data_IF_503687075764
#
_entry.id   IF_503687075764
#
_cell.length_a   1.000
_cell.length_b   1.000
_cell.length_c   1.000
_cell.angle_alpha   90.00
_cell.angle_beta   90.00
_cell.angle_gamma   90.00
#
_symmetry.space_group_name_H-M   'P 1'
#
loop_
_entity.id
_entity.type
_entity.pdbx_description
1 polymer ?
#
# COMPACT_ATOMS: atom_id res chain seq x y z
N UNK A 1 -1.94 -30.23 3.76
CA UNK A 1 -0.72 -29.58 2.86
C UNK A 1 -1.77 -27.65 2.22
N UNK A 2 -0.57 -27.11 2.26
CA UNK A 2 -0.66 -25.46 1.74
C UNK A 2 -1.55 -25.18 0.12
N UNK A 3 -1.64 -24.79 -0.23
CA UNK A 3 -1.91 -24.58 -2.00
C UNK A 3 -1.71 -23.43 -2.16
N UNK A 4 -1.04 -22.38 -3.18
CA UNK A 4 -1.00 -21.71 -3.75
C UNK A 4 -1.96 -21.18 -4.46
N UNK A 5 -2.99 -20.03 -4.53
CA UNK A 5 -4.13 -19.55 -5.03
C UNK A 5 -3.72 -18.44 -5.86
N UNK A 6 -2.64 -17.64 -5.66
CA UNK A 6 -2.35 -16.41 -6.14
C UNK A 6 -0.63 -16.19 -6.19
N UNK A 7 -0.34 -15.45 -7.44
CA UNK A 7 0.88 -15.52 -7.07
C UNK A 7 0.86 -14.34 -8.19
N UNK A 8 1.98 -13.37 -7.67
CA UNK A 8 2.24 -12.05 -8.14
C UNK A 8 4.03 -11.66 -8.34
N UNK A 9 4.53 -11.37 -9.84
CA UNK A 9 5.78 -11.57 -9.67
C UNK A 9 6.33 -9.62 -9.88
N UNK A 10 7.15 -9.27 -8.98
CA UNK A 10 6.97 -7.86 -9.35
C UNK A 10 8.58 -7.90 -10.14
N UNK A 11 8.86 -6.79 -10.84
CA UNK A 11 10.17 -6.75 -11.46
C UNK A 11 10.51 -5.84 -12.32
N UNK A 12 10.41 -4.42 -12.50
CA UNK A 12 10.96 -3.65 -13.83
C UNK A 12 12.22 -2.74 -12.45
N UNK A 13 13.67 -2.77 -13.00
CA UNK A 13 14.55 -2.06 -12.29
C UNK A 13 15.39 -2.31 -11.45
N UNK A 14 16.50 -3.09 -12.21
CA UNK A 14 17.95 -3.81 -11.06
C UNK A 14 17.47 -4.67 -9.46
N UNK A 15 17.89 -6.08 -9.98
CA UNK A 15 18.43 -6.89 -9.33
C UNK A 15 17.88 -7.58 -7.98
N UNK A 16 16.70 -7.41 -8.06
CA UNK A 16 15.84 -8.21 -6.91
C UNK A 16 14.31 -8.47 -7.35
N UNK A 17 13.53 -9.14 -8.17
CA UNK A 17 13.16 -10.33 -9.03
C UNK A 17 11.90 -10.62 -7.18
N UNK A 18 10.84 -10.37 -6.77
CA UNK A 18 9.92 -10.72 -5.66
C UNK A 18 9.05 -11.56 -6.26
N UNK A 19 9.13 -12.61 -5.90
CA UNK A 19 7.70 -13.10 -6.21
C UNK A 19 6.95 -13.71 -4.82
N UNK A 20 5.67 -13.26 -5.09
CA UNK A 20 4.37 -13.27 -3.87
C UNK A 20 3.92 -14.54 -4.09
N UNK A 21 3.47 -14.99 -2.81
CA UNK A 21 2.59 -15.97 -3.41
C UNK A 21 1.21 -16.33 -2.04
N UNK A 22 -0.14 -15.72 -2.38
CA UNK A 22 -1.22 -16.24 -1.51
C UNK A 22 -1.27 -17.54 -1.48
N UNK A 23 -2.03 -17.86 -0.29
CA UNK A 23 -2.62 -19.51 0.08
C UNK A 23 -3.90 -19.17 0.59
N UNK A 24 -4.16 -20.51 0.65
CA UNK A 24 -5.31 -20.69 0.81
C UNK A 24 -5.90 -20.77 2.10
N UNK A 25 -5.12 -20.90 2.89
CA UNK A 25 -5.31 -20.49 4.51
C UNK A 25 -4.97 -19.24 4.85
N UNK A 26 -5.39 -18.13 3.85
CA UNK A 26 -5.15 -16.59 4.04
C UNK A 26 -3.42 -16.36 4.21
N UNK A 27 -2.46 -16.49 4.17
CA UNK A 27 -1.17 -16.87 4.47
C UNK A 27 -0.57 -16.22 3.09
N UNK A 28 0.55 -14.90 3.21
CA UNK A 28 1.25 -14.70 1.61
C UNK A 28 2.76 -15.15 2.44
N UNK A 29 3.63 -15.58 1.37
CA UNK A 29 5.02 -16.04 1.24
C UNK A 29 5.50 -14.86 0.30
N UNK A 30 7.03 -15.15 0.34
CA UNK A 30 7.54 -14.61 -0.64
C UNK A 30 8.74 -15.26 -0.83
N UNK A 31 9.30 -15.20 -1.90
CA UNK A 31 11.03 -15.39 -2.38
C UNK A 31 11.44 -14.39 -3.22
N UNK A 32 12.46 -14.04 -3.06
CA UNK A 32 13.32 -13.22 -3.60
C UNK A 32 14.52 -13.53 -4.29
N UNK A 33 15.16 -14.73 -3.08
CA UNK A 33 16.43 -15.20 -4.02
C UNK A 33 16.34 -16.69 -4.02
N UNK A 34 16.43 -17.62 -4.22
CA UNK A 34 15.93 -18.90 -4.17
C UNK A 34 16.95 -19.53 -2.66
N UNK A 35 18.17 -19.41 -2.41
CA UNK A 35 18.77 -19.55 -1.84
C UNK A 35 18.30 -19.18 0.08
N UNK A 36 17.37 -18.26 -0.57
CA UNK A 36 16.90 -17.89 1.15
C UNK A 36 15.76 -18.33 1.38
N UNK A 37 15.39 -19.16 0.67
CA UNK A 37 13.97 -20.00 0.35
C UNK A 37 12.29 -18.71 0.83
N UNK A 38 11.46 -19.71 0.94
CA UNK A 38 10.35 -18.89 0.95
C UNK A 38 10.32 -18.31 2.37
N UNK A 39 10.14 -17.08 2.88
CA UNK A 39 10.10 -16.35 4.18
C UNK A 39 8.28 -16.21 4.35
N UNK A 40 7.77 -15.62 5.48
CA UNK A 40 6.39 -15.97 5.39
C UNK A 40 6.47 -14.46 5.78
N UNK A 41 5.08 -13.77 5.23
CA UNK A 41 4.67 -12.01 5.36
C UNK A 41 3.82 -12.45 6.79
N UNK A 42 4.25 -11.10 7.68
CA UNK A 42 3.26 -11.21 9.35
C UNK A 42 1.98 -11.42 8.63
N UNK A 43 1.11 -11.81 9.79
CA UNK A 43 -0.24 -12.60 9.03
C UNK A 43 -1.14 -11.18 8.97
N UNK A 44 -2.23 -11.30 8.41
CA UNK A 44 -2.78 -9.92 7.69
C UNK A 44 -4.49 -10.01 8.57
N UNK A 45 -4.27 -8.56 9.96
CA UNK A 45 -5.56 -9.17 10.03
C UNK A 45 -6.62 -9.16 9.20
N UNK A 46 -8.04 -9.81 9.36
CA UNK A 46 -9.01 -10.62 8.91
C UNK A 46 -9.79 -9.91 9.79
N UNK A 47 -10.21 -8.34 8.82
CA UNK A 47 -11.45 -7.30 10.18
C UNK A 47 -12.51 -8.10 10.49
N UNK A 48 -12.63 -7.69 11.44
CA UNK A 48 -14.50 -7.77 12.25
C UNK A 48 -14.40 -6.42 11.72
N UNK A 49 -15.42 -6.33 11.34
CA UNK A 49 -15.85 -4.86 10.86
C UNK A 49 -15.11 -3.45 11.42
N UNK A 50 -14.45 -2.40 10.55
CA UNK A 50 -14.12 -1.66 10.97
C UNK A 50 -15.26 -0.58 10.93
N UNK A 51 -15.45 0.60 11.61
CA UNK A 51 -16.65 1.68 11.43
C UNK A 51 -15.86 2.37 11.08
N UNK A 52 -16.35 3.12 10.00
CA UNK A 52 -15.75 4.26 9.36
C UNK A 52 -15.81 5.87 10.09
N UNK A 53 -15.52 6.92 9.99
CA UNK A 53 -15.53 8.16 10.96
C UNK A 53 -15.37 9.12 9.83
N UNK A 54 -16.38 9.89 9.56
CA UNK A 54 -16.02 10.93 8.87
C UNK A 54 -16.00 12.07 10.07
N UNK A 55 -15.56 13.07 9.82
CA UNK A 55 -15.17 14.44 9.74
C UNK A 55 -13.71 14.89 9.31
N UNK A 56 -13.34 15.76 8.08
CA UNK A 56 -12.44 16.34 7.98
C UNK A 56 -12.09 17.86 8.55
N UNK A 57 -10.68 18.07 9.18
CA UNK A 57 -10.56 18.72 10.01
C UNK A 57 -8.95 18.73 9.01
N UNK A 58 -7.99 19.52 9.21
CA UNK A 58 -6.76 19.71 8.96
C UNK A 58 -5.98 18.21 9.59
N UNK A 59 -5.76 17.32 9.22
CA UNK A 59 -5.13 16.21 9.87
C UNK A 59 -3.58 16.21 9.45
N UNK A 60 -2.92 16.49 10.52
CA UNK A 60 -1.29 15.73 9.93
C UNK A 60 -1.60 14.43 10.72
N UNK A 61 -1.30 13.75 9.25
CA UNK A 61 -1.23 12.17 9.39
C UNK A 61 0.06 12.04 10.42
N UNK A 62 -0.31 11.40 11.36
CA UNK A 62 0.60 10.54 12.43
C UNK A 62 0.65 9.23 11.38
N UNK A 63 1.83 9.42 10.11
CA UNK A 63 2.25 8.13 9.44
C UNK A 63 2.66 6.98 10.20
N UNK A 64 3.17 7.38 11.20
CA UNK A 64 3.78 6.00 12.39
C UNK A 64 2.43 5.21 12.74
N UNK A 65 1.33 6.16 13.00
CA UNK A 65 0.00 5.25 13.68
C UNK A 65 -0.37 4.49 12.53
N UNK A 66 -0.23 5.48 11.40
CA UNK A 66 -1.46 5.09 10.13
C UNK A 66 -0.68 3.59 9.85
N UNK A 67 0.75 3.53 9.66
CA UNK A 67 1.37 2.71 9.82
C UNK A 67 1.42 1.24 10.49
N UNK A 68 1.52 1.67 12.19
CA UNK A 68 1.46 0.51 13.05
C UNK A 68 0.08 0.08 13.02
N UNK A 69 -0.80 0.70 12.97
CA UNK A 69 -2.09 0.37 13.17
C UNK A 69 -3.29 -0.18 11.50
N UNK A 70 -2.16 -0.20 10.62
CA UNK A 70 -2.68 -0.21 9.13
C UNK A 70 -4.14 0.37 9.06
N UNK A 71 -4.26 2.01 9.25
CA UNK A 71 -5.29 2.45 8.97
C UNK A 71 -5.10 2.30 7.20
N UNK A 72 -6.75 1.84 7.14
CA UNK A 72 -7.11 1.75 5.62
C UNK A 72 -7.41 3.26 5.46
N UNK A 73 -6.62 3.60 3.84
CA UNK A 73 -7.07 4.94 2.94
C UNK A 73 -7.40 4.95 2.16
N UNK A 74 -8.02 5.91 1.58
CA UNK A 74 -8.70 5.50 0.04
C UNK A 74 -7.67 7.25 -0.73
N UNK A 75 -7.82 6.65 -1.85
CA UNK A 75 -7.08 7.48 -3.00
C UNK A 75 -8.18 8.58 -3.66
N UNK A 76 -7.97 9.46 -4.50
CA UNK A 76 -8.49 10.61 -5.61
C UNK A 76 -9.92 10.34 -6.13
N UNK A 77 -9.43 8.72 -6.53
CA UNK A 77 -10.54 8.31 -7.70
C UNK A 77 -11.29 6.99 -6.03
N UNK A 78 -11.40 6.75 -5.10
CA UNK A 78 -11.80 6.16 -4.52
C UNK A 78 -11.30 4.87 -3.69
N UNK A 79 -10.35 4.15 -4.46
CA UNK A 79 -9.85 3.00 -4.10
C UNK A 79 -9.27 3.14 -2.66
N UNK A 80 -9.54 1.82 -1.83
CA UNK A 80 -8.28 1.72 -1.17
C UNK A 80 -7.09 1.76 -0.83
N UNK A 81 -6.03 2.17 -0.08
CA UNK A 81 -4.55 2.40 0.06
C UNK A 81 -4.75 1.88 1.37
N UNK A 82 -3.38 1.46 1.65
CA UNK A 82 -2.34 1.03 2.45
C UNK A 82 -0.95 1.63 3.01
N UNK A 83 -0.67 2.46 3.69
CA UNK A 83 0.91 2.75 3.84
C UNK A 83 1.52 1.78 4.61
N UNK A 84 2.40 0.98 4.60
CA UNK A 84 3.09 0.09 4.79
C UNK A 84 4.37 0.05 5.26
N UNK A 85 5.20 0.80 5.09
CA UNK A 85 6.50 1.27 5.53
C UNK A 85 6.53 2.97 5.55
N UNK A 86 7.92 3.44 6.19
CA UNK A 86 8.38 4.41 5.84
C UNK A 86 9.85 4.85 5.96
N UNK A 87 10.73 5.13 4.64
CA UNK A 87 12.22 5.61 4.55
C UNK A 87 12.20 7.04 4.19
N UNK A 88 12.88 7.95 5.12
CA UNK A 88 12.81 8.53 5.46
C UNK A 88 14.17 9.54 4.53
N UNK A 89 14.78 8.58 3.93
CA UNK A 89 15.61 9.01 3.47
C UNK A 89 15.30 9.12 1.30
N UNK A 90 14.35 9.15 1.30
CA UNK A 90 13.75 9.15 0.16
C UNK A 90 12.35 10.60 -0.04
N UNK A 91 12.68 11.35 -1.52
CA UNK A 91 11.11 12.33 -1.64
C UNK A 91 9.70 11.67 -1.96
N UNK A 92 9.66 10.47 -1.85
CA UNK A 92 8.75 9.46 -1.26
C UNK A 92 8.81 8.46 -0.65
N UNK A 93 9.17 9.09 0.75
CA UNK A 93 9.39 8.29 1.82
C UNK A 93 8.45 7.01 2.59
N UNK A 94 7.13 6.98 2.02
CA UNK A 94 6.00 5.99 2.45
C UNK A 94 5.84 5.27 1.47
N UNK A 95 5.56 3.88 1.48
CA UNK A 95 5.52 3.01 0.79
C UNK A 95 4.63 2.19 1.46
N UNK A 96 3.47 2.06 0.05
CA UNK A 96 2.15 1.27 0.08
C UNK A 96 1.47 0.94 -0.70
N UNK A 97 0.47 0.30 -0.59
CA UNK A 97 -0.28 -0.96 -1.77
C UNK A 97 -1.90 0.13 -2.11
N UNK A 98 -2.67 -0.04 -3.72
CA UNK A 98 -3.33 0.56 -3.96
C UNK A 98 -4.17 -0.65 -3.98
N UNK A 99 -5.23 -0.94 -3.47
CA UNK A 99 -6.20 -1.84 -3.27
C UNK A 99 -7.24 -1.72 -4.82
N UNK A 100 -7.27 -2.14 -5.87
CA UNK A 100 -8.59 -1.66 -7.20
C UNK A 100 -9.83 -2.60 -6.87
N UNK A 101 -10.85 -2.04 -7.46
CA UNK A 101 -12.22 -2.41 -7.27
C UNK A 101 -12.04 -4.36 -7.41
N UNK A 102 -11.23 -4.90 -8.37
CA UNK A 102 -11.05 -6.40 -8.75
C UNK A 102 -9.77 -6.68 -7.83
N UNK A 103 -9.76 -6.13 -6.80
CA UNK A 103 -8.95 -7.16 -5.77
C UNK A 103 -7.09 -7.05 -6.45
N UNK A 104 -6.90 -6.22 -7.45
CA UNK A 104 -4.91 -6.23 -7.57
C UNK A 104 -4.64 -5.14 -6.95
N UNK A 105 -3.49 -5.60 -6.54
CA UNK A 105 -2.70 -4.55 -5.53
C UNK A 105 -1.80 -3.94 -6.48
N UNK A 106 -1.91 -2.50 -6.81
CA UNK A 106 -0.53 -1.82 -6.98
C UNK A 106 0.59 -1.42 -5.88
N UNK A 107 1.47 -1.22 -6.02
CA UNK A 107 2.77 -1.68 -5.07
C UNK A 107 3.03 0.60 -5.94
N UNK A 108 3.18 1.22 -4.83
CA UNK A 108 3.30 2.94 -4.96
C UNK A 108 4.09 3.63 -4.14
N UNK A 109 5.00 4.44 -3.82
CA UNK A 109 5.29 5.69 -2.69
C UNK A 109 5.05 6.69 -2.81
N UNK A 110 4.17 7.40 -1.70
CA UNK A 110 4.02 8.87 -1.76
C UNK A 110 4.90 9.80 -0.85
N UNK A 111 4.68 10.86 -1.39
CA UNK A 111 5.53 11.87 -0.41
C UNK A 111 4.70 12.28 0.64
N UNK A 112 5.35 12.66 2.12
CA UNK A 112 4.69 12.80 3.29
C UNK A 112 3.32 13.58 3.49
N UNK A 113 3.04 13.97 2.14
CA UNK A 113 1.51 14.63 1.96
C UNK A 113 0.72 13.56 0.91
N UNK A 114 1.02 12.42 1.34
CA UNK A 114 0.18 11.53 0.76
C UNK A 114 -0.04 11.66 -1.11
N UNK A 115 1.25 12.37 -2.01
CA UNK A 115 1.08 12.63 -3.54
C UNK A 115 1.86 11.22 -3.73
N UNK A 116 1.76 10.69 -4.91
CA UNK A 116 2.40 9.70 -5.62
C UNK A 116 3.33 10.59 -6.43
N UNK A 117 4.22 10.45 -7.14
CA UNK A 117 5.42 10.32 -7.95
C UNK A 117 5.08 10.20 -9.55
N UNK A 118 4.14 9.37 -9.69
CA UNK A 118 3.94 8.46 -11.07
C UNK A 118 2.53 8.98 -11.74
N UNK A 119 1.66 9.20 -10.91
CA UNK A 119 0.37 9.63 -11.60
C UNK A 119 0.10 10.95 -12.14
N UNK A 120 -0.06 11.12 -13.29
CA UNK A 120 0.19 12.33 -14.19
C UNK A 120 -1.13 13.04 -13.83
N UNK A 121 -2.71 12.48 -13.45
CA UNK A 121 -4.30 12.75 -13.14
C UNK A 121 -3.79 13.04 -11.42
N UNK A 122 -2.70 12.33 -10.50
CA UNK A 122 -2.97 12.73 -9.35
C UNK A 122 -4.08 11.38 -8.81
N UNK A 123 -5.06 10.49 -9.27
CA UNK A 123 -5.44 10.21 -9.05
C UNK A 123 -5.37 9.06 -7.93
N UNK A 124 -4.42 8.85 -7.91
CA UNK A 124 -3.71 7.93 -6.84
C UNK A 124 -3.25 8.18 -5.72
N UNK A 125 -3.37 9.44 -5.53
CA UNK A 125 -2.98 10.33 -4.30
C UNK A 125 -4.06 10.06 -3.08
N UNK A 126 -3.06 9.40 -1.88
CA UNK A 126 -4.17 9.64 -0.50
C UNK A 126 -4.94 10.92 -0.38
N UNK A 127 -6.38 10.42 -0.08
CA UNK A 127 -7.34 12.29 -0.36
C UNK A 127 -7.26 12.37 1.52
N UNK A 128 -7.41 13.86 1.59
CA UNK A 128 -7.26 15.14 2.33
C UNK A 128 -6.17 15.87 2.91
N UNK A 129 -5.22 15.59 1.89
CA UNK A 129 -3.89 16.40 2.02
C UNK A 129 -3.79 17.54 0.56
N UNK A 130 -4.10 17.94 -0.15
CA UNK A 130 -4.11 18.89 -1.29
C UNK A 130 -5.51 19.65 -0.88
N UNK A 131 -5.31 21.17 -1.11
CA UNK A 131 -5.57 22.04 -1.75
C UNK A 131 -5.29 22.01 -3.17
N UNK A 132 -6.71 21.95 -3.98
CA UNK A 132 -6.28 21.94 -5.23
C UNK A 132 -6.01 23.16 -5.50
N UNK A 133 -4.47 23.63 -6.37
CA UNK A 133 -4.40 24.81 -6.76
C UNK A 133 -5.57 25.02 -7.57
N UNK A 134 -6.35 26.45 -6.88
CA UNK A 134 -7.92 26.79 -7.93
C UNK A 134 -6.89 27.89 -8.69
N UNK A 135 -6.54 27.08 -9.56
CA UNK A 135 -6.77 27.42 -11.06
C UNK A 135 -8.11 28.48 -12.12
N UNK A 136 -8.28 29.09 -11.24
CA UNK A 136 -8.88 30.24 -11.88
C UNK A 136 -8.16 30.76 -12.86
#
# INVERSE_FOLDING_TARGET
MRKIIQIACGGEYQDIDLTTALCNDGTVWQIGIFEQGWSKFPDIPQDKEIKENETVKEITFDWDTIIRDRTLLRTRDGLKALILSKDNNSEFPLNGVIINNSGWLITTSYSIKGRTGYSADQTDDIVGYWEEANNE
#
